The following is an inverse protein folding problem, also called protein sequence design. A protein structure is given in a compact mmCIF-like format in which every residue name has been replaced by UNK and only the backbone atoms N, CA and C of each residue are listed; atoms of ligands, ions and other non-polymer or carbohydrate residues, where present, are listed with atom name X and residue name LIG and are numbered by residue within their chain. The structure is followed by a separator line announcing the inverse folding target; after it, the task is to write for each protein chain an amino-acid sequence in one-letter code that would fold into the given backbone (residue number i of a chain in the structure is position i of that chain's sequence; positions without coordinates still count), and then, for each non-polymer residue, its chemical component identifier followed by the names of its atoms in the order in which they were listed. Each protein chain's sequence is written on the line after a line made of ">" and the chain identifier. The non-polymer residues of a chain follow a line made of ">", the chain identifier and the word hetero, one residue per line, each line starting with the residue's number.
data_IF_220865940739
#
_entry.id   IF_220865940739
#
_cell.length_a   1.000
_cell.length_b   1.000
_cell.length_c   1.000
_cell.angle_alpha   90.00
_cell.angle_beta   90.00
_cell.angle_gamma   90.00
#
_symmetry.space_group_name_H-M   'P 1'
#
loop_
_entity.id
_entity.type
_entity.pdbx_description
1 polymer ?
#
# COMPACT_ATOMS: atom_id res chain seq x y z
N UNK A 1 0.31 20.35 15.39
CA UNK A 1 1.02 19.52 14.18
C UNK A 1 1.35 17.91 15.21
N UNK A 2 0.79 16.65 14.64
CA UNK A 2 1.51 15.24 15.20
C UNK A 2 1.44 14.17 13.87
N UNK A 3 1.98 13.00 13.74
CA UNK A 3 1.88 12.30 13.46
C UNK A 3 2.71 11.19 13.90
N UNK A 4 1.83 9.96 13.23
CA UNK A 4 2.08 8.36 13.59
C UNK A 4 1.83 7.17 12.84
N UNK A 5 3.09 6.44 13.12
CA UNK A 5 3.18 5.71 12.01
C UNK A 5 2.89 4.25 12.45
N UNK A 6 2.29 3.04 12.32
CA UNK A 6 2.00 1.75 12.90
C UNK A 6 2.25 0.93 12.05
N UNK A 7 3.34 -0.27 12.94
CA UNK A 7 3.50 -1.19 11.63
C UNK A 7 3.01 -2.98 12.50
N UNK A 8 2.15 -3.41 12.33
CA UNK A 8 1.45 -4.94 13.14
C UNK A 8 1.98 -5.93 12.02
N UNK A 9 2.59 -6.68 12.63
CA UNK A 9 2.46 -8.37 11.79
C UNK A 9 1.34 -9.08 12.37
N UNK A 10 0.79 -9.19 10.89
CA UNK A 10 -0.90 -9.64 10.66
C UNK A 10 -1.17 -10.63 11.75
N UNK A 11 -0.27 -12.27 11.45
CA UNK A 11 -0.66 -13.21 12.36
C UNK A 11 -0.54 -13.18 13.93
N UNK A 12 0.04 -11.97 14.74
CA UNK A 12 0.93 -12.21 15.99
C UNK A 12 0.50 -11.12 16.58
N UNK A 13 -0.15 -9.85 16.28
CA UNK A 13 -0.42 -9.03 16.34
C UNK A 13 0.74 -8.03 17.21
N UNK A 14 1.64 -8.66 16.82
CA UNK A 14 2.99 -7.72 16.87
C UNK A 14 3.28 -6.25 16.50
N UNK A 15 3.34 -5.93 17.66
CA UNK A 15 3.74 -4.00 16.48
C UNK A 15 5.31 -3.89 16.66
N UNK A 16 5.47 -3.92 15.48
CA UNK A 16 7.08 -3.91 14.77
C UNK A 16 8.01 -2.59 14.95
N UNK A 17 6.76 -1.84 15.04
CA UNK A 17 7.33 -0.59 14.78
C UNK A 17 6.07 0.52 15.23
N UNK A 18 6.23 1.64 16.14
CA UNK A 18 5.64 2.81 16.87
C UNK A 18 5.98 4.16 16.90
N UNK A 19 5.73 4.48 16.03
CA UNK A 19 6.43 6.14 15.43
C UNK A 19 5.26 7.61 15.84
N UNK A 20 5.82 8.33 16.96
CA UNK A 20 4.81 9.33 17.41
C UNK A 20 5.61 10.71 17.40
N UNK A 21 5.48 11.39 16.21
CA UNK A 21 5.86 12.38 16.66
C UNK A 21 5.32 14.09 16.82
N UNK A 22 5.48 14.70 17.77
CA UNK A 22 4.76 16.56 17.83
C UNK A 22 5.60 17.12 17.61
N UNK A 23 5.03 18.26 17.01
CA UNK A 23 5.22 19.38 16.90
C UNK A 23 6.10 19.72 18.19
N UNK A 24 7.11 20.11 18.46
CA UNK A 24 7.99 20.99 19.71
C UNK A 24 7.98 22.54 19.44
N UNK A 25 7.41 23.85 20.49
CA UNK A 25 7.95 24.66 20.46
C UNK A 25 8.97 25.21 19.69
N UNK A 26 10.16 24.81 20.10
CA UNK A 26 10.77 25.13 18.85
C UNK A 26 10.81 24.58 17.66
N UNK A 27 10.22 24.29 17.20
CA UNK A 27 9.38 24.26 15.60
C UNK A 27 10.11 22.80 15.13
N UNK A 28 10.60 22.37 16.24
CA UNK A 28 11.30 21.12 15.46
C UNK A 28 10.21 19.80 15.61
N UNK A 29 10.78 18.32 15.52
CA UNK A 29 9.60 17.03 16.32
C UNK A 29 10.06 16.72 17.06
N UNK A 30 9.68 15.60 17.69
CA UNK A 30 9.93 14.97 18.64
C UNK A 30 8.70 13.73 19.52
N UNK A 31 9.38 12.80 20.02
CA UNK A 31 8.00 11.94 20.70
C UNK A 31 8.09 12.58 22.07
N UNK A 32 6.71 12.69 22.28
CA UNK A 32 6.62 13.51 23.36
C UNK A 32 5.25 12.80 23.57
N UNK A 33 3.87 12.33 23.46
CA UNK A 33 2.89 11.72 23.16
C UNK A 33 2.62 10.41 22.69
N UNK A 34 2.02 9.28 22.80
CA UNK A 34 1.97 8.01 21.98
C UNK A 34 0.71 8.80 21.56
N UNK A 35 0.67 9.19 20.33
CA UNK A 35 -0.71 9.67 19.65
C UNK A 35 -1.44 8.18 18.86
N UNK A 36 -0.80 6.95 19.08
CA UNK A 36 -1.27 5.69 18.30
C UNK A 36 -2.10 5.42 19.35
N UNK A 37 -2.33 5.27 20.87
CA UNK A 37 -3.41 4.86 21.33
C UNK A 37 -3.82 6.05 22.06
N UNK A 38 -3.51 7.27 22.43
CA UNK A 38 -3.56 8.00 23.27
C UNK A 38 -4.71 9.43 22.46
N UNK A 39 -4.57 9.30 21.44
CA UNK A 39 -5.45 10.41 20.57
C UNK A 39 -6.90 9.42 19.59
N UNK A 40 -7.88 9.70 20.22
CA UNK A 40 -8.93 9.49 19.54
C UNK A 40 -9.37 10.46 18.56
N UNK A 41 -9.86 10.50 17.12
CA UNK A 41 -10.47 11.57 16.41
C UNK A 41 -11.23 10.39 15.33
N UNK A 42 -11.97 11.77 14.54
CA UNK A 42 -12.49 10.91 13.43
C UNK A 42 -12.14 10.26 12.55
N UNK A 43 -11.77 8.97 12.06
CA UNK A 43 -10.96 8.31 11.16
C UNK A 43 -11.60 8.63 9.52
N UNK A 44 -12.39 9.58 9.65
CA UNK A 44 -13.00 9.48 8.09
C UNK A 44 -13.19 8.35 7.18
N UNK A 45 -12.60 8.45 6.11
CA UNK A 45 -12.66 7.24 5.27
C UNK A 45 -12.18 6.08 5.80
N UNK A 46 -11.04 5.95 6.16
CA UNK A 46 -10.92 4.56 6.80
C UNK A 46 -11.98 3.83 7.71
N UNK A 47 -12.90 4.43 8.23
CA UNK A 47 -13.92 4.16 8.72
C UNK A 47 -14.65 2.98 7.99
N UNK A 48 -14.67 3.67 6.38
CA UNK A 48 -15.47 3.06 5.38
C UNK A 48 -15.34 1.55 5.05
N UNK A 49 -14.19 0.78 5.55
CA UNK A 49 -14.01 -0.48 6.04
C UNK A 49 -15.45 -1.21 6.92
N UNK A 50 -15.45 -0.68 8.03
CA UNK A 50 -17.05 -0.82 8.82
C UNK A 50 -18.30 -0.70 7.89
N UNK A 51 -18.06 -0.15 7.35
CA UNK A 51 -19.69 0.36 6.47
C UNK A 51 -19.83 -0.81 5.26
N UNK A 52 -18.31 -0.67 5.01
CA UNK A 52 -18.60 -2.18 4.16
C UNK A 52 -19.06 -3.76 4.17
N UNK A 53 -18.25 -3.72 5.40
CA UNK A 53 -18.57 -4.95 6.20
C UNK A 53 -19.83 -5.27 6.73
N UNK A 54 -20.29 -3.86 7.21
CA UNK A 54 -22.38 -3.68 7.36
C UNK A 54 -23.21 -3.60 5.76
N UNK A 55 -22.77 -3.74 5.11
CA UNK A 55 -23.73 -3.23 3.88
C UNK A 55 -23.36 -5.26 2.74
N UNK A 56 -22.28 -5.56 2.97
CA UNK A 56 -22.27 -6.89 2.50
C UNK A 56 -22.68 -8.01 3.38
N UNK A 57 -22.30 -8.29 4.39
CA UNK A 57 -22.42 -9.24 5.35
C UNK A 57 -23.46 -8.90 6.71
N UNK A 58 -24.16 -8.02 6.80
CA UNK A 58 -25.37 -7.86 7.41
C UNK A 58 -26.75 -7.17 6.20
N UNK A 59 -26.36 -6.04 5.41
CA UNK A 59 -27.00 -6.04 4.57
C UNK A 59 -27.68 -6.98 3.02
N UNK A 60 -26.72 -8.04 3.39
CA UNK A 60 -26.32 -8.60 1.78
C UNK A 60 -26.85 -7.80 0.33
N UNK A 61 -26.01 -6.54 0.66
CA UNK A 61 -25.73 -5.58 -0.31
C UNK A 61 -25.45 -6.44 -1.93
N UNK A 62 -25.81 -5.75 -2.91
CA UNK A 62 -25.15 -6.78 -4.02
C UNK A 62 -23.67 -5.44 -4.61
N UNK A 63 -23.07 -5.70 -4.69
CA UNK A 63 -22.26 -5.14 -5.49
C UNK A 63 -21.92 -4.06 -6.94
N UNK A 64 -23.13 -4.79 -7.46
CA UNK A 64 -23.59 -3.98 -8.76
C UNK A 64 -24.59 -3.05 -8.49
N UNK A 65 -24.97 -2.49 -7.29
CA UNK A 65 -25.50 -1.94 -6.56
C UNK A 65 -25.85 0.14 -7.05
N UNK A 66 -25.92 0.61 -7.66
CA UNK A 66 -25.58 1.65 -8.16
C UNK A 66 -26.11 3.05 -7.21
N UNK A 67 -25.87 4.32 -7.23
CA UNK A 67 -25.91 5.23 -6.43
C UNK A 67 -25.88 6.59 -7.77
N UNK A 68 -26.98 7.32 -7.79
CA UNK A 68 -26.62 8.48 -8.31
C UNK A 68 -25.29 9.72 -7.03
N UNK A 69 -24.28 9.73 -7.04
CA UNK A 69 -23.36 10.57 -6.19
C UNK A 69 -23.47 12.29 -6.70
N UNK A 70 -24.23 12.65 -7.46
CA UNK A 70 -24.37 13.74 -7.93
C UNK A 70 -23.34 14.66 -8.38
N UNK A 71 -22.31 13.80 -8.82
CA UNK A 71 -20.81 14.25 -9.50
C UNK A 71 -20.23 15.60 -9.00
N UNK A 72 -20.13 15.13 -7.50
CA UNK A 72 -19.45 16.25 -6.86
C UNK A 72 -20.03 17.25 -6.48
N UNK A 73 -21.02 17.51 -6.85
CA UNK A 73 -22.15 18.11 -6.21
C UNK A 73 -22.76 18.00 -4.82
N UNK A 74 -23.23 18.89 -4.17
CA UNK A 74 -23.62 18.96 -2.30
C UNK A 74 -25.49 17.91 -3.23
N UNK A 75 -25.76 16.89 -2.45
CA UNK A 75 -26.92 15.59 -2.00
C UNK A 75 -27.11 15.77 -0.92
N UNK A 76 -28.77 15.76 -0.65
CA UNK A 76 -29.37 15.25 0.07
C UNK A 76 -29.76 14.36 0.60
N UNK A 77 -29.25 13.78 1.87
CA UNK A 77 -29.99 12.22 2.25
C UNK A 77 -29.56 12.31 3.68
N UNK A 78 -30.99 11.85 3.97
CA UNK A 78 -31.95 11.94 5.34
C UNK A 78 -31.71 13.01 5.41
N UNK A 79 -32.16 14.19 4.64
CA UNK A 79 -32.12 15.65 5.30
C UNK A 79 -30.35 16.65 5.37
N UNK A 80 -29.82 15.71 5.31
CA UNK A 80 -28.13 15.94 5.69
C UNK A 80 -27.71 16.38 4.17
N UNK A 81 -26.84 17.47 4.25
CA UNK A 81 -26.01 17.71 3.27
C UNK A 81 -24.44 16.80 3.39
N UNK A 82 -24.48 16.37 2.22
CA UNK A 82 -23.09 15.43 1.92
C UNK A 82 -22.26 15.66 0.59
N UNK A 83 -21.48 15.70 0.25
CA UNK A 83 -20.52 15.98 -0.68
C UNK A 83 -19.01 14.86 -0.71
N UNK A 84 -19.07 14.23 -1.92
CA UNK A 84 -17.63 13.80 -2.30
C UNK A 84 -16.48 14.87 -2.68
N UNK A 85 -15.52 14.40 -2.33
CA UNK A 85 -14.27 15.32 -2.42
C UNK A 85 -13.79 15.31 -4.22
N UNK A 86 -14.33 14.62 -4.95
CA UNK A 86 -14.03 14.46 -6.23
C UNK A 86 -15.54 14.83 -7.15
N UNK A 87 -15.20 15.44 -8.43
CA UNK A 87 -16.19 15.26 -9.20
C UNK A 87 -15.44 14.02 -10.25
N UNK A 88 -16.65 13.85 -11.36
CA UNK A 88 -16.22 13.33 -12.79
C UNK A 88 -17.37 11.39 -12.58
N UNK A 89 -18.11 11.16 -11.29
CA UNK A 89 -19.20 10.25 -11.77
C UNK A 89 -20.65 11.11 -11.11
N UNK A 90 -21.54 10.22 -11.82
CA UNK A 90 -22.89 10.58 -11.68
C UNK A 90 -23.24 9.17 -10.37
N UNK A 91 -23.47 8.01 -11.57
CA UNK A 91 -23.62 7.10 -10.78
C UNK A 91 -22.35 6.13 -10.83
N UNK A 92 -22.53 6.11 -9.43
CA UNK A 92 -21.22 4.59 -9.07
C UNK A 92 -21.80 3.53 -8.40
N UNK A 93 -21.10 2.26 -8.69
CA UNK A 93 -21.89 0.94 -8.34
C UNK A 93 -20.48 1.03 -6.88
N UNK A 94 -20.83 -0.04 -6.41
CA UNK A 94 -20.35 -0.76 -5.11
C UNK A 94 -18.38 -0.28 -4.82
N UNK A 95 -18.22 -1.48 -6.05
CA UNK A 95 -16.41 -0.94 -6.26
C UNK A 95 -16.18 0.05 -6.51
N UNK A 96 -16.21 1.07 -7.31
CA UNK A 96 -15.96 2.39 -7.73
C UNK A 96 -16.26 3.65 -6.56
N UNK A 97 -17.64 2.93 -5.97
CA UNK A 97 -17.89 4.02 -4.81
C UNK A 97 -16.15 4.12 -3.60
N UNK A 98 -15.93 2.44 -3.72
CA UNK A 98 -14.68 2.56 -2.90
C UNK A 98 -13.46 2.86 -2.67
N UNK A 99 -13.07 2.29 -4.40
CA UNK A 99 -11.94 2.61 -5.30
C UNK A 99 -11.99 4.43 -4.69
N UNK A 100 -13.23 5.38 -5.33
CA UNK A 100 -12.86 6.69 -5.29
C UNK A 100 -13.42 7.22 -3.55
N UNK A 101 -13.89 6.36 -3.51
CA UNK A 101 -14.45 6.97 -1.74
C UNK A 101 -15.29 7.70 -1.21
N UNK A 102 -16.25 7.65 -2.54
CA UNK A 102 -17.27 8.23 -2.06
C UNK A 102 -18.01 8.83 -1.04
N UNK A 103 -18.61 9.84 -0.27
CA UNK A 103 -19.08 10.28 0.55
C UNK A 103 -20.97 9.58 0.57
N UNK A 104 -21.08 10.35 -0.77
CA UNK A 104 -22.82 10.24 -0.75
C UNK A 104 -23.40 8.94 -1.48
N UNK A 105 -22.12 7.65 -1.91
CA UNK A 105 -23.08 5.98 -1.88
C UNK A 105 -22.90 5.62 -0.67
N UNK A 106 -21.40 5.80 -0.09
CA UNK A 106 -22.34 5.27 1.76
C UNK A 106 -23.15 5.94 2.17
N UNK A 107 -23.39 6.76 2.59
CA UNK A 107 -24.16 7.43 2.98
C UNK A 107 -25.70 7.01 2.67
N UNK A 108 -26.06 7.13 1.23
CA UNK A 108 -27.48 6.79 0.81
C UNK A 108 -27.71 5.18 1.08
N UNK A 109 -26.22 4.43 1.00
CA UNK A 109 -26.27 3.22 1.57
C UNK A 109 -27.13 2.84 2.19
N UNK A 110 -26.16 3.13 3.79
CA UNK A 110 -26.36 3.09 4.64
C UNK A 110 -27.68 3.91 5.04
N UNK A 111 -27.97 5.18 4.57
CA UNK A 111 -29.36 5.36 5.04
C UNK A 111 -30.69 4.70 4.72
N UNK A 112 -30.64 4.13 3.70
CA UNK A 112 -31.61 3.08 3.06
C UNK A 112 -31.70 1.82 3.59
N UNK A 113 -30.68 1.45 4.44
CA UNK A 113 -30.99 0.03 4.99
C UNK A 113 -30.93 0.64 6.60
N UNK A 114 -30.80 1.62 7.18
CA UNK A 114 -30.74 1.36 8.57
C UNK A 114 -31.09 2.69 8.97
N UNK A 115 -32.10 3.70 8.06
CA UNK A 115 -32.63 4.93 8.61
C UNK A 115 -33.66 4.52 10.02
N UNK A 116 -34.12 3.35 9.21
CA UNK A 116 -35.54 2.71 10.46
C UNK A 116 -35.34 2.22 11.50
N UNK A 117 -34.21 1.58 11.57
CA UNK A 117 -33.52 0.82 12.28
C UNK A 117 -31.95 1.24 12.58
N UNK A 118 -31.38 1.76 13.48
CA UNK A 118 -30.49 2.62 13.75
C UNK A 118 -29.93 1.52 15.22
N UNK A 119 -30.62 1.00 15.82
CA UNK A 119 -29.65 -0.35 16.81
C UNK A 119 -29.42 -1.32 15.94
N UNK A 120 -29.82 -2.07 14.75
CA UNK A 120 -29.25 -2.92 13.99
C UNK A 120 -27.96 -2.44 13.15
N UNK A 121 -27.63 -0.99 13.32
CA UNK A 121 -26.26 -0.45 12.61
C UNK A 121 -25.55 -0.47 13.80
N UNK A 122 -25.75 0.04 15.05
CA UNK A 122 -24.76 0.17 16.41
C UNK A 122 -24.40 -1.30 16.70
N UNK A 123 -25.38 -2.37 16.93
CA UNK A 123 -25.22 -3.87 17.10
C UNK A 123 -23.88 -4.40 16.42
N UNK A 124 -24.32 -4.44 14.75
CA UNK A 124 -23.09 -4.34 14.29
C UNK A 124 -21.99 -3.81 14.84
N UNK A 125 -22.13 -2.26 14.52
CA UNK A 125 -20.60 -1.86 15.30
C UNK A 125 -19.96 -2.11 16.32
N UNK A 126 -20.57 -2.90 17.40
CA UNK A 126 -20.04 -3.79 18.47
C UNK A 126 -19.85 -5.10 17.70
N UNK A 127 -20.29 -5.34 17.37
CA UNK A 127 -19.63 -7.15 16.57
C UNK A 127 -18.21 -6.59 16.06
N UNK A 128 -17.83 -5.51 15.48
CA UNK A 128 -16.91 -4.85 14.71
C UNK A 128 -16.07 -4.51 15.88
N UNK A 129 -15.91 -4.76 17.40
CA UNK A 129 -15.28 -4.23 18.72
C UNK A 129 -14.88 -2.42 18.50
N UNK A 130 -15.82 -1.85 18.24
CA UNK A 130 -15.47 -0.48 17.51
C UNK A 130 -16.00 0.46 18.20
N UNK A 131 -16.41 0.12 20.13
CA UNK A 131 -16.95 0.35 20.98
C UNK A 131 -16.17 0.33 21.98
N UNK A 132 -14.74 -0.46 21.82
CA UNK A 132 -14.29 -1.08 22.91
C UNK A 132 -12.65 -0.65 23.03
N UNK A 133 -11.61 -0.88 23.80
CA UNK A 133 -10.45 -1.15 23.80
C UNK A 133 -9.94 -2.10 22.86
N UNK A 134 -8.74 -1.71 22.43
CA UNK A 134 -8.13 -3.47 21.72
C UNK A 134 -7.46 -4.10 23.35
N UNK A 135 -7.21 -3.42 24.20
CA UNK A 135 -7.01 -3.97 25.17
C UNK A 135 -5.43 -4.06 24.85
N UNK A 136 -4.38 -3.31 24.85
CA UNK A 136 -3.20 -3.06 24.70
C UNK A 136 -2.40 -3.75 26.29
N UNK A 137 -0.94 -4.05 26.53
CA UNK A 137 -0.05 -3.61 27.99
C UNK A 137 0.15 -2.27 27.95
N UNK A 138 -0.23 -1.30 27.57
CA UNK A 138 0.00 -0.56 27.65
C UNK A 138 -0.84 0.64 28.36
N UNK A 139 -0.30 1.38 29.41
CA UNK A 139 -1.21 2.60 29.85
C UNK A 139 -1.67 3.81 28.63
N UNK A 140 -2.70 4.36 28.47
CA UNK A 140 -2.98 5.60 28.20
C UNK A 140 -4.16 5.11 26.82
N UNK A 141 -4.12 3.67 26.91
CA UNK A 141 -5.49 3.27 25.83
C UNK A 141 -6.97 3.94 25.74
N UNK A 142 -6.71 4.99 24.66
CA UNK A 142 -8.05 5.69 25.26
C UNK A 142 -9.30 4.78 24.45
N UNK A 143 -10.61 4.35 25.63
CA UNK A 143 -11.89 4.01 25.06
C UNK A 143 -12.35 4.78 23.94
N UNK A 144 -12.91 4.15 22.66
CA UNK A 144 -13.72 4.58 21.78
C UNK A 144 -14.60 5.73 22.21
N UNK A 145 -15.22 7.06 20.96
CA UNK A 145 -16.39 7.72 21.42
C UNK A 145 -17.43 7.13 20.25
N UNK A 146 -17.89 6.14 21.22
CA UNK A 146 -19.48 5.80 20.10
C UNK A 146 -20.67 6.48 20.90
N UNK A 147 -21.09 7.24 20.37
CA UNK A 147 -22.58 7.76 21.18
C UNK A 147 -23.69 6.63 20.69
N UNK A 148 -24.90 6.71 21.58
CA UNK A 148 -25.30 6.28 21.69
C UNK A 148 -26.65 7.08 20.57
N UNK A 149 -27.39 6.77 20.00
CA UNK A 149 -28.30 7.13 19.65
C UNK A 149 -29.39 8.21 19.96
N UNK A 150 -29.79 7.58 21.34
CA UNK A 150 -30.51 8.64 22.65
C UNK A 150 -30.35 9.54 22.74
N UNK A 151 -28.50 9.27 23.13
CA UNK A 151 -27.36 10.80 23.58
C UNK A 151 -27.65 12.03 22.63
N UNK A 152 -27.91 11.81 21.42
CA UNK A 152 -27.58 13.07 20.64
C UNK A 152 -28.89 13.52 19.63
N UNK A 153 -28.81 14.75 19.90
CA UNK A 153 -30.01 15.84 19.39
C UNK A 153 -30.77 15.61 17.59
N UNK A 154 -29.39 14.51 17.17
CA UNK A 154 -30.09 14.73 15.65
C UNK A 154 -29.89 13.36 15.04
N UNK A 155 -30.37 12.11 15.32
CA UNK A 155 -29.79 10.82 14.95
C UNK A 155 -29.63 10.90 13.32
N UNK A 156 -30.44 11.13 12.64
CA UNK A 156 -30.37 11.10 11.43
C UNK A 156 -28.87 11.89 10.71
N UNK A 157 -28.60 13.01 11.40
CA UNK A 157 -27.21 13.59 10.88
C UNK A 157 -26.36 12.49 11.48
N UNK A 158 -26.17 11.92 12.78
CA UNK A 158 -25.23 10.92 12.88
C UNK A 158 -25.19 9.76 12.29
N UNK A 159 -25.97 8.78 11.70
CA UNK A 159 -25.86 8.35 10.93
C UNK A 159 -25.41 8.35 9.63
N UNK A 160 -26.20 9.48 8.96
CA UNK A 160 -25.13 9.77 7.68
C UNK A 160 -24.18 10.15 7.74
N UNK A 161 -23.70 10.77 8.62
CA UNK A 161 -21.90 11.04 8.74
C UNK A 161 -21.41 10.11 9.47
N UNK A 162 -21.65 8.89 10.25
CA UNK A 162 -20.90 7.71 10.76
C UNK A 162 -20.94 7.12 9.39
N UNK A 163 -21.71 7.19 8.22
CA UNK A 163 -21.32 5.96 7.21
C UNK A 163 -19.82 6.13 6.53
N UNK A 164 -19.45 7.44 6.59
CA UNK A 164 -17.93 8.01 5.79
C UNK A 164 -17.06 8.05 7.20
N UNK A 165 -17.67 7.76 8.11
CA UNK A 165 -16.20 7.75 9.74
C UNK A 165 -16.51 9.66 10.07
N UNK A 166 -17.36 10.14 10.54
CA UNK A 166 -17.63 11.50 10.98
C UNK A 166 -18.17 10.97 12.50
N UNK A 167 -18.62 11.50 13.66
CA UNK A 167 -19.60 11.34 14.70
C UNK A 167 -19.01 9.99 15.53
N UNK A 168 -18.12 9.65 15.30
CA UNK A 168 -17.62 8.59 15.76
C UNK A 168 -15.62 9.20 16.20
N UNK A 169 -15.31 8.44 17.32
CA UNK A 169 -14.04 8.92 17.20
C UNK A 169 -12.97 7.39 17.51
N UNK A 170 -12.02 6.88 16.78
CA UNK A 170 -10.73 6.20 16.99
C UNK A 170 -9.95 6.26 17.22
N UNK A 171 -9.19 6.21 17.94
CA UNK A 171 -7.45 5.84 17.98
C UNK A 171 -7.08 5.26 16.85
N UNK A 172 -5.51 5.52 16.80
CA UNK A 172 -4.57 4.70 14.99
C UNK A 172 -4.91 2.96 15.41
N UNK A 173 -4.30 2.76 16.80
CA UNK A 173 -4.35 1.69 17.00
C UNK A 173 -5.44 0.82 16.75
N UNK A 174 -7.05 0.99 16.98
CA UNK A 174 -7.88 0.84 16.75
C UNK A 174 -8.73 0.49 14.95
N UNK A 175 -8.16 0.99 14.62
CA UNK A 175 -7.85 2.14 12.92
C UNK A 175 -7.40 0.85 12.55
N UNK A 176 -6.10 0.65 12.89
CA UNK A 176 -4.96 -0.04 11.79
C UNK A 176 -5.80 -2.23 12.24
N UNK A 177 -6.54 -2.26 13.57
CA UNK A 177 -6.39 -3.85 14.39
C UNK A 177 -8.01 -4.00 13.70
N UNK A 178 -8.77 -3.33 12.73
CA UNK A 178 -10.10 -3.67 12.07
C UNK A 178 -9.19 -3.98 10.90
N UNK A 179 -8.29 -3.33 9.80
CA UNK A 179 -7.42 -3.59 8.69
C UNK A 179 -6.89 -4.81 9.41
N UNK A 180 -6.28 -4.67 9.78
CA UNK A 180 -5.24 -5.82 10.26
C UNK A 180 -6.24 -7.63 10.41
N UNK A 181 -7.81 -7.00 10.78
CA UNK A 181 -8.52 -8.02 10.79
C UNK A 181 -8.89 -8.69 9.87
N UNK A 182 -9.05 -8.04 8.58
CA UNK A 182 -9.07 -8.41 7.25
C UNK A 182 -7.83 -8.73 6.92
N UNK A 183 -6.63 -8.71 7.38
CA UNK A 183 -5.47 -8.95 6.67
C UNK A 183 -5.30 -10.64 7.14
N UNK A 184 -6.10 -11.29 8.33
CA UNK A 184 -5.91 -12.12 8.94
C UNK A 184 -7.29 -12.76 9.32
N UNK A 185 -7.48 -12.96 8.02
CA UNK A 185 -8.67 -14.06 7.46
C UNK A 185 -9.67 -14.06 8.10
N UNK A 186 -10.04 -12.75 8.49
CA UNK A 186 -11.25 -12.54 9.46
C UNK A 186 -11.32 -12.68 10.95
N UNK A 187 -10.19 -13.17 11.54
CA UNK A 187 -10.35 -13.24 13.07
C UNK A 187 -9.38 -11.78 13.58
N UNK A 188 -10.27 -11.28 14.48
CA UNK A 188 -9.46 -9.99 15.27
C UNK A 188 -9.23 -10.65 16.58
N UNK A 189 -7.61 -9.96 16.22
CA UNK A 189 -6.68 -10.41 17.84
C UNK A 189 -6.04 -8.70 18.30
N UNK A 190 -5.45 -8.55 19.13
CA UNK A 190 -5.22 -7.97 19.80
C UNK A 190 -3.58 -7.35 19.70
N UNK A 191 -3.40 -6.09 19.10
CA UNK A 191 -2.35 -5.89 19.10
C UNK A 191 -1.30 -6.24 20.15
N UNK A 192 0.48 -6.21 19.94
CA UNK A 192 1.02 -7.00 21.48
C UNK A 192 2.30 -5.62 21.20
N UNK A 193 2.42 -4.63 22.36
CA UNK A 193 4.13 -3.98 22.38
C UNK A 193 4.90 -5.20 23.17
N UNK A 194 4.54 -5.52 24.28
CA UNK A 194 5.73 -6.34 25.04
C UNK A 194 5.48 -7.78 24.39
N UNK A 195 6.75 -8.52 24.09
CA UNK A 195 6.64 -10.16 23.93
C UNK A 195 6.42 -10.97 25.25
N UNK A 196 7.64 -10.46 26.03
CA UNK A 196 8.03 -10.54 27.10
C UNK A 196 8.77 -10.01 28.24
N UNK A 197 8.52 -10.26 29.32
CA UNK A 197 9.44 -10.24 30.48
C UNK A 197 10.36 -11.34 30.75
N UNK A 198 11.55 -10.63 31.16
CA UNK A 198 13.22 -10.72 31.19
C UNK A 198 13.19 -10.52 32.89
N UNK A 199 13.96 -11.41 33.01
CA UNK A 199 15.09 -11.22 34.49
C UNK A 199 16.27 -12.04 34.23
N UNK A 200 17.11 -10.75 33.77
CA UNK A 200 18.59 -11.44 33.42
C UNK A 200 18.37 -12.48 31.73
N UNK A 201 18.31 -13.59 31.95
CA UNK A 201 18.34 -14.80 30.73
C UNK A 201 17.00 -15.53 30.65
N UNK A 202 16.42 -15.32 31.74
CA UNK A 202 14.97 -15.74 32.23
C UNK A 202 14.49 -15.19 32.26
N UNK A 203 13.43 -16.28 30.86
CA UNK A 203 11.69 -15.73 30.30
C UNK A 203 11.11 -15.57 31.53
N UNK A 204 10.41 -14.53 32.12
CA UNK A 204 9.34 -14.72 33.65
C UNK A 204 8.02 -14.82 32.75
N UNK A 205 7.56 -14.60 31.89
CA UNK A 205 6.61 -14.03 31.37
C UNK A 205 6.38 -13.47 29.78
N UNK A 206 5.64 -14.58 29.00
CA UNK A 206 5.30 -14.02 27.66
C UNK A 206 3.77 -13.79 27.45
N UNK A 207 4.23 -12.58 26.79
CA UNK A 207 2.44 -12.38 26.07
C UNK A 207 1.97 -12.71 25.22
N UNK A 208 1.39 -13.18 24.59
CA UNK A 208 0.70 -13.39 23.50
C UNK A 208 -0.95 -12.24 23.39
N UNK A 209 -1.10 -12.36 21.32
CA UNK A 209 -2.24 -11.51 21.06
C UNK A 209 -3.56 -12.60 21.73
N UNK A 210 -4.86 -11.53 22.31
CA UNK A 210 -5.92 -12.57 22.93
C UNK A 210 -7.26 -12.44 21.71
N UNK A 211 -7.52 -13.12 21.22
CA UNK A 211 -8.52 -13.05 20.25
C UNK A 211 -9.58 -11.94 20.78
N UNK A 212 -9.64 -11.02 20.11
CA UNK A 212 -11.01 -9.98 20.18
C UNK A 212 -12.48 -10.22 19.50
N UNK A 213 -12.67 -10.75 18.23
CA UNK A 213 -13.46 -11.38 17.47
C UNK A 213 -13.02 -12.85 16.67
N UNK A 214 -13.72 -13.79 16.53
CA UNK A 214 -13.09 -15.37 15.94
C UNK A 214 -13.61 -15.01 14.51
N UNK A 215 -14.29 -14.23 13.97
CA UNK A 215 -15.03 -14.00 13.05
C UNK A 215 -15.62 -12.97 12.72
N UNK A 216 -15.20 -12.00 11.66
CA UNK A 216 -15.91 -10.15 11.82
C UNK A 216 -16.62 -10.21 11.14
N UNK A 217 -16.94 -11.34 9.60
CA UNK A 217 -17.85 -11.52 8.66
C UNK A 217 -17.52 -12.71 8.33
N UNK A 218 -18.89 -13.32 7.26
CA UNK A 218 -18.74 -14.08 6.28
C UNK A 218 -17.32 -14.54 5.04
N UNK A 219 -17.00 -15.65 5.03
CA UNK A 219 -16.02 -15.90 3.88
C UNK A 219 -16.27 -15.17 2.56
N UNK A 220 -17.57 -15.44 2.19
CA UNK A 220 -18.22 -14.13 1.18
C UNK A 220 -17.21 -13.12 1.05
N UNK A 221 -18.03 -12.19 2.35
CA UNK A 221 -18.21 -10.73 2.39
C UNK A 221 -16.54 -10.32 2.81
N UNK A 222 -15.59 -11.06 3.15
CA UNK A 222 -14.28 -11.35 3.70
C UNK A 222 -13.57 -11.09 1.98
N UNK A 223 -14.16 -12.11 0.76
CA UNK A 223 -13.14 -12.22 0.12
C UNK A 223 -13.44 -10.99 -1.24
N UNK A 224 -15.18 -10.62 -1.17
CA UNK A 224 -14.99 -9.22 -1.76
C UNK A 224 -14.19 -7.95 -1.52
N UNK A 225 -14.73 -8.16 0.03
CA UNK A 225 -13.51 -6.39 0.67
C UNK A 225 -12.11 -6.27 0.55
N UNK A 226 -11.44 -7.65 0.20
CA UNK A 226 -10.15 -8.06 0.22
C UNK A 226 -9.84 -7.58 -1.23
N UNK A 227 -10.81 -7.82 -2.28
CA UNK A 227 -11.21 -7.62 -3.37
C UNK A 227 -11.45 -5.80 -4.06
N UNK A 228 -11.83 -5.51 -2.70
CA UNK A 228 -12.18 -4.04 -2.84
C UNK A 228 -11.22 -3.37 -2.49
N UNK A 229 -10.43 -3.39 -1.49
CA UNK A 229 -9.19 -2.85 -0.79
C UNK A 229 -8.27 -2.70 -1.64
N UNK A 230 -7.79 -3.82 -2.67
CA UNK A 230 -6.95 -4.13 -3.62
C UNK A 230 -6.66 -3.22 -4.94
N UNK A 231 -8.44 -2.75 -4.73
CA UNK A 231 -8.52 -1.94 -6.03
C UNK A 231 -8.37 -0.72 -5.81
N UNK A 232 -8.27 -0.54 -4.25
CA UNK A 232 -7.94 0.95 -4.14
C UNK A 232 -6.65 1.67 -3.97
N UNK A 233 -5.98 0.33 -4.03
CA UNK A 233 -4.33 0.26 -4.52
C UNK A 233 -3.50 0.15 -5.60
N UNK A 234 -5.01 -0.63 -6.40
CA UNK A 234 -4.32 -0.86 -8.02
C UNK A 234 -4.80 0.70 -8.97
N UNK A 235 -6.41 1.01 -8.26
CA UNK A 235 -7.34 1.68 -9.84
C UNK A 235 -7.38 3.00 -9.00
N UNK A 236 -7.75 3.11 -7.54
CA UNK A 236 -8.43 4.01 -6.64
C UNK A 236 -7.80 5.76 -5.82
N UNK A 237 -7.88 5.97 -5.25
CA UNK A 237 -7.13 6.87 -4.40
C UNK A 237 -5.88 6.63 -3.84
N UNK A 238 -5.41 5.03 -3.65
CA UNK A 238 -4.25 4.74 -3.63
C UNK A 238 -3.32 4.06 -4.53
N UNK A 239 -4.03 4.69 -5.51
CA UNK A 239 -2.97 4.15 -6.85
C UNK A 239 -1.64 5.19 -7.57
N UNK A 240 -1.71 5.66 -7.34
CA UNK A 240 -0.13 7.03 -6.97
C UNK A 240 0.92 6.54 -6.44
N UNK A 241 0.23 5.09 -5.35
CA UNK A 241 1.33 4.90 -4.50
C UNK A 241 2.20 3.65 -4.71
N UNK A 242 0.89 2.57 -5.64
CA UNK A 242 1.30 1.19 -5.76
C UNK A 242 0.91 0.66 -6.69
N UNK A 243 0.27 1.34 -7.79
CA UNK A 243 0.23 1.00 -9.03
C UNK A 243 1.30 -0.12 -9.53
N UNK A 244 2.27 0.66 -9.16
CA UNK A 244 3.95 0.29 -10.26
C UNK A 244 4.33 -0.61 -9.30
N UNK A 245 3.81 -1.25 -8.40
CA UNK A 245 4.62 -2.11 -7.60
C UNK A 245 3.98 -3.81 -8.04
N UNK A 246 5.27 -4.14 -9.02
CA UNK A 246 5.35 -5.22 -10.28
C UNK A 246 5.11 -6.65 -9.47
N UNK A 247 5.63 -6.70 -8.17
CA UNK A 247 6.21 -7.91 -7.70
C UNK A 247 5.58 -8.21 -6.61
N UNK A 248 4.33 -7.33 -6.06
CA UNK A 248 3.65 -7.69 -4.86
C UNK A 248 2.08 -6.78 -5.34
N UNK A 249 1.02 -6.76 -4.44
CA UNK A 249 -0.20 -6.12 -4.51
C UNK A 249 -0.34 -5.42 -3.11
N UNK A 250 -0.99 -4.27 -2.91
CA UNK A 250 -1.55 -3.71 -2.24
C UNK A 250 -2.41 -3.57 -1.91
N UNK A 251 -3.08 -4.06 -0.60
CA UNK A 251 -4.89 -3.40 0.09
C UNK A 251 -4.75 -2.15 0.22
N UNK A 252 -5.13 -1.32 -0.11
CA UNK A 252 -5.20 -0.23 1.25
C UNK A 252 -6.47 0.88 1.39
N UNK A 253 -6.24 1.96 2.21
CA UNK A 253 -6.98 2.72 1.95
C UNK A 253 -7.22 4.64 2.70
N UNK A 254 -7.24 5.38 1.81
CA UNK A 254 -6.78 6.48 2.56
C UNK A 254 -7.91 7.16 3.44
N UNK A 255 -7.69 8.16 3.85
CA UNK A 255 -9.07 8.96 5.06
C UNK A 255 -8.38 10.37 5.43
N UNK A 256 -9.12 11.49 4.69
CA UNK A 256 -9.14 12.36 5.21
C UNK A 256 -10.50 12.73 6.08
N UNK A 257 -10.18 13.54 7.41
CA UNK A 257 -11.59 13.99 8.11
C UNK A 257 -10.65 15.52 8.57
N UNK A 258 -11.83 16.44 9.16
CA UNK A 258 -11.64 17.60 9.35
C UNK A 258 -11.32 17.64 11.05
N UNK A 259 -10.35 18.12 11.67
CA UNK A 259 -10.04 18.18 12.80
C UNK A 259 -10.69 19.14 14.00
N UNK A 260 -11.44 18.09 14.85
CA UNK A 260 -11.57 19.18 15.93
C UNK A 260 -11.56 18.35 17.35
N UNK A 261 -11.06 19.36 18.56
CA UNK A 261 -11.39 18.93 19.74
C UNK A 261 -12.19 20.08 20.84
N UNK A 262 -11.59 19.70 22.03
CA UNK A 262 -12.30 21.12 23.13
C UNK A 262 -11.32 22.17 22.84
N UNK A 263 -10.06 22.51 22.07
CA UNK A 263 -9.77 23.62 21.87
C UNK A 263 -9.82 24.12 20.27
N UNK A 264 -10.06 23.09 19.45
CA UNK A 264 -9.85 23.17 18.03
C UNK A 264 -11.62 23.33 17.38
N UNK A 265 -12.26 24.08 16.53
CA UNK A 265 -13.25 24.00 16.18
C UNK A 265 -13.20 23.28 14.37
N UNK A 266 -13.84 22.48 14.01
CA UNK A 266 -13.50 22.40 12.59
C UNK A 266 -13.33 23.56 11.93
N UNK A 267 -13.08 24.85 11.81
CA UNK A 267 -13.32 26.21 11.08
C UNK A 267 -12.23 26.77 11.37
N UNK A 268 -11.53 25.95 12.14
CA UNK A 268 -9.88 26.45 12.49
C UNK A 268 -9.09 25.99 11.52
N UNK A 269 -9.86 24.81 10.64
CA UNK A 269 -8.72 24.23 9.31
C UNK A 269 -7.67 22.93 9.83
N UNK A 270 -7.85 22.30 10.33
CA UNK A 270 -7.31 21.56 11.19
C UNK A 270 -7.89 20.17 10.17
N UNK A 271 -7.01 19.08 10.02
CA UNK A 271 -7.33 17.98 9.11
C UNK A 271 -6.55 16.58 9.92
N UNK A 272 -6.73 15.45 9.68
CA UNK A 272 -6.66 14.03 9.56
C UNK A 272 -6.24 13.52 8.32
N UNK A 273 -4.89 13.26 7.92
CA UNK A 273 -4.70 12.51 7.05
C UNK A 273 -3.96 10.92 7.28
N UNK A 274 -4.48 10.02 6.98
CA UNK A 274 -4.25 8.74 7.27
C UNK A 274 -4.48 7.77 5.96
N UNK A 275 -3.40 7.25 5.78
CA UNK A 275 -3.03 5.77 5.01
C UNK A 275 -3.20 4.61 5.55
N UNK A 276 -3.99 3.31 5.50
CA UNK A 276 -3.56 2.94 5.94
C UNK A 276 -3.77 1.47 4.89
N UNK A 277 -2.63 0.29 4.54
CA UNK A 277 -2.54 -0.92 3.92
C UNK A 277 -1.96 -1.91 4.61
N UNK A 278 -2.55 -3.51 3.95
CA UNK A 278 -1.73 -4.17 3.99
C UNK A 278 -1.27 -4.97 2.68
N UNK A 279 -0.17 -5.69 3.15
CA UNK A 279 0.47 -6.27 2.12
C UNK A 279 1.43 -7.61 2.21
N UNK A 280 1.49 -8.67 1.15
CA UNK A 280 0.74 -8.78 -0.21
C UNK A 280 -0.36 -8.72 -0.22
N UNK A 281 -1.47 -8.14 -0.67
CA UNK A 281 -2.43 -8.39 -0.59
C UNK A 281 -3.42 -9.73 -0.43
N UNK A 282 -2.67 -10.47 -1.40
CA UNK A 282 -3.37 -12.23 -1.47
C UNK A 282 -2.66 -13.74 -0.24
N UNK A 283 -1.35 -12.76 0.17
CA UNK A 283 -1.05 -13.04 1.43
C UNK A 283 -0.56 -12.46 2.52
N UNK A 284 -0.99 -11.21 3.27
CA UNK A 284 -0.49 -10.67 4.00
C UNK A 284 -0.22 -10.80 5.24
N UNK A 285 1.06 -10.27 4.99
CA UNK A 285 2.33 -10.13 6.37
C UNK A 285 2.29 -9.05 7.31
N UNK A 286 2.07 -8.02 6.84
CA UNK A 286 2.09 -6.47 7.61
C UNK A 286 0.96 -5.84 7.37
N UNK A 287 0.62 -5.02 8.43
CA UNK A 287 -0.52 -4.01 8.26
C UNK A 287 0.22 -2.64 8.62
N UNK A 288 0.43 -1.64 7.53
CA UNK A 288 0.71 -0.18 7.78
C UNK A 288 -0.08 0.70 8.09
N UNK A 289 -0.06 1.30 9.44
CA UNK A 289 -1.00 2.70 9.34
C UNK A 289 0.11 4.09 9.31
N UNK A 290 -0.06 5.01 8.45
CA UNK A 290 -0.12 6.56 8.53
C UNK A 290 -1.01 7.45 8.94
N UNK A 291 -0.90 8.12 10.15
CA UNK A 291 -1.72 9.04 10.57
C UNK A 291 -1.35 10.21 10.67
N UNK A 292 -1.35 11.59 10.24
CA UNK A 292 -0.42 13.09 10.12
C UNK A 292 -1.73 13.78 10.50
N UNK A 293 -1.62 14.77 11.65
CA UNK A 293 -2.76 16.03 11.83
C UNK A 293 -1.65 17.31 11.09
N UNK A 294 -2.39 18.12 10.29
CA UNK A 294 -1.67 18.93 9.95
C UNK A 294 -3.36 19.95 10.28
N UNK A 295 -2.24 21.64 9.85
CA UNK A 295 -3.04 22.59 9.42
C UNK A 295 -3.18 22.64 7.90
N UNK A 296 -4.55 23.55 7.41
CA UNK A 296 -4.68 23.37 5.92
C UNK A 296 -4.00 24.90 5.76
N UNK A 297 -3.08 24.72 4.79
CA UNK A 297 -2.22 25.72 4.49
C UNK A 297 -2.36 26.21 2.83
N UNK A 298 -1.94 26.99 2.36
CA UNK A 298 -1.99 27.41 0.37
C UNK A 298 -0.94 26.52 0.13
N UNK A 299 -1.53 26.20 -0.84
CA UNK A 299 -0.40 24.92 -1.48
C UNK A 299 -0.17 23.88 -1.41
N UNK A 300 -0.50 23.93 0.01
CA UNK A 300 -0.21 22.02 0.23
C UNK A 300 -1.55 21.45 0.70
N UNK A 301 -1.49 20.29 -0.02
CA UNK A 301 -2.21 19.13 0.33
C UNK A 301 -2.65 18.56 1.45
N UNK A 302 -3.89 18.61 1.75
CA UNK A 302 -4.25 18.15 3.30
C UNK A 302 -4.69 16.78 3.38
N UNK A 303 -4.78 16.46 1.59
CA UNK A 303 -5.96 15.26 1.90
C UNK A 303 -4.69 13.35 2.34
N UNK A 304 -5.64 12.65 2.88
CA UNK A 304 -4.42 11.48 3.44
C UNK A 304 -3.66 10.83 2.37
N UNK A 305 -3.74 10.57 1.40
CA UNK A 305 -3.45 9.81 0.25
C UNK A 305 -1.53 10.90 0.15
N UNK A 306 -1.77 12.28 -0.15
CA UNK A 306 -0.27 13.16 -0.42
C UNK A 306 0.45 13.04 0.89
N UNK A 307 -0.12 12.85 2.10
CA UNK A 307 0.25 13.28 3.28
C UNK A 307 0.81 12.02 3.98
N UNK A 308 0.07 11.09 4.24
CA UNK A 308 0.55 9.37 4.62
C UNK A 308 0.83 8.50 3.56
N UNK A 309 0.80 8.74 2.59
CA UNK A 309 0.83 7.49 1.52
C UNK A 309 2.51 7.52 1.30
N UNK A 310 2.99 8.60 1.19
CA UNK A 310 4.63 8.66 0.68
C UNK A 310 5.22 7.78 1.97
N UNK A 311 4.74 7.72 3.35
CA UNK A 311 5.13 7.06 4.31
C UNK A 311 5.16 6.02 4.56
N UNK A 312 3.71 5.47 4.02
CA UNK A 312 3.19 3.87 3.87
C UNK A 312 4.35 2.89 2.73
N UNK A 313 3.96 4.06 1.30
CA UNK A 313 5.04 3.19 0.30
C UNK A 313 6.40 2.95 0.78
N UNK A 314 6.96 3.91 1.70
CA UNK A 314 7.85 3.83 2.22
C UNK A 314 8.53 2.57 3.15
N UNK A 315 7.52 2.64 3.69
CA UNK A 315 7.49 1.36 4.64
C UNK A 315 7.21 0.22 4.06
N UNK A 316 6.26 -0.02 3.34
CA UNK A 316 6.04 -1.42 2.52
C UNK A 316 7.14 -1.39 1.66
N UNK A 317 7.95 -0.56 1.15
CA UNK A 317 8.56 -1.10 -0.23
C UNK A 317 10.17 -1.38 0.95
N UNK A 318 10.58 -0.68 2.46
CA UNK A 318 11.71 -1.37 3.03
C UNK A 318 11.16 -2.74 3.69
N UNK A 319 10.24 -3.26 3.95
CA UNK A 319 9.84 -4.38 4.82
C UNK A 319 9.61 -5.50 3.51
N UNK A 320 9.39 -5.14 2.17
CA UNK A 320 9.16 -5.98 1.33
C UNK A 320 10.71 -6.55 0.40
N UNK A 321 11.48 -5.19 0.48
CA UNK A 321 13.22 -5.50 0.56
C UNK A 321 13.86 -6.41 1.09
N UNK A 322 13.40 -5.85 2.72
CA UNK A 322 14.29 -6.51 4.07
C UNK A 322 13.60 -8.34 3.59
N UNK A 323 12.39 -8.68 3.17
CA UNK A 323 12.34 -9.82 3.58
C UNK A 323 12.98 -11.20 2.56
N UNK A 324 13.30 -12.02 2.25
CA UNK A 324 13.70 -12.82 1.49
C UNK A 324 12.87 -13.89 1.45
N UNK A 325 11.76 -14.52 2.10
CA UNK A 325 11.23 -15.41 2.04
C UNK A 325 9.76 -14.91 1.79
N UNK A 326 9.44 -14.35 0.78
CA UNK A 326 8.13 -13.80 -0.09
C UNK A 326 8.11 -15.26 -0.94
N UNK A 327 6.55 -15.56 -0.04
CA UNK A 327 6.09 -16.57 -1.25
C UNK A 327 5.65 -16.30 -2.61
N UNK A 328 6.78 -16.03 -3.40
CA UNK A 328 6.71 -15.36 -4.90
C UNK A 328 6.11 -16.96 -5.68
N UNK A 329 5.08 -17.84 -5.27
CA UNK A 329 4.74 -19.12 -5.79
C UNK A 329 3.97 -18.83 -7.10
N UNK A 330 4.74 -19.07 -8.67
CA UNK A 330 3.84 -18.98 -9.36
C UNK A 330 2.75 -19.02 -9.86
N UNK A 331 1.98 -19.71 -9.46
CA UNK A 331 0.47 -20.18 -9.17
C UNK A 331 0.06 -18.99 -9.25
N UNK A 332 -0.09 -18.21 -8.49
CA UNK A 332 -0.89 -16.56 -8.42
C UNK A 332 -0.17 -15.71 -9.43
N UNK A 333 0.36 -14.96 -10.33
CA UNK A 333 1.01 -14.77 -11.48
C UNK A 333 -0.13 -14.79 -12.86
N UNK A 334 -1.35 -14.29 -12.82
CA UNK A 334 -1.64 -14.37 -14.09
C UNK A 334 -0.56 -14.09 -14.86
N UNK A 335 -0.70 -13.73 -16.19
CA UNK A 335 0.23 -13.76 -17.63
C UNK A 335 1.19 -12.93 -17.08
N UNK A 336 2.16 -14.31 -17.05
CA UNK A 336 3.66 -14.06 -17.01
C UNK A 336 4.04 -13.09 -17.86
N UNK A 337 4.16 -11.32 -17.73
CA UNK A 337 4.88 -10.50 -17.74
C UNK A 337 6.45 -10.33 -18.00
N UNK A 338 6.75 -11.06 -19.18
CA UNK A 338 8.63 -10.87 -18.81
C UNK A 338 8.94 -9.86 -19.23
N UNK A 339 9.84 -9.27 -18.44
CA UNK A 339 10.99 -7.86 -19.21
C UNK A 339 11.15 -7.45 -20.40
N UNK A 340 10.20 -6.58 -21.10
CA UNK A 340 10.41 -6.05 -22.30
C UNK A 340 11.56 -5.65 -22.70
N UNK A 341 12.39 -6.11 -22.48
CA UNK A 341 14.01 -5.65 -22.11
C UNK A 341 14.87 -6.73 -21.32
N UNK A 342 15.64 -7.42 -22.40
CA UNK A 342 16.33 -8.42 -21.56
C UNK A 342 17.68 -7.79 -22.30
N UNK A 343 18.48 -7.92 -21.74
CA UNK A 343 19.97 -7.24 -22.32
C UNK A 343 20.71 -8.65 -22.49
N UNK A 344 21.69 -8.42 -23.98
CA UNK A 344 22.37 -9.29 -24.63
C UNK A 344 23.69 -9.32 -23.47
N UNK A 345 24.23 -10.92 -23.77
CA UNK A 345 25.58 -11.13 -22.62
C UNK A 345 26.01 -12.44 -23.43
N UNK A 346 26.62 -13.27 -22.50
CA UNK A 346 27.14 -14.75 -22.59
C UNK A 346 25.95 -15.60 -22.41
N UNK A 347 26.09 -16.30 -23.51
CA UNK A 347 24.78 -17.18 -23.92
C UNK A 347 24.70 -18.15 -22.93
N UNK A 348 25.47 -18.78 -22.24
CA UNK A 348 25.39 -19.98 -21.27
C UNK A 348 25.03 -19.43 -20.09
N UNK A 349 25.67 -18.02 -19.57
CA UNK A 349 24.65 -17.26 -18.38
C UNK A 349 23.49 -16.88 -18.65
N UNK A 350 22.99 -16.56 -19.80
CA UNK A 350 21.60 -16.29 -20.51
C UNK A 350 20.58 -17.41 -20.79
N UNK A 351 21.21 -18.36 -20.86
CA UNK A 351 20.40 -19.51 -20.71
C UNK A 351 20.58 -20.38 -19.20
N UNK A 352 20.85 -19.79 -18.51
CA UNK A 352 20.70 -20.31 -16.93
C UNK A 352 19.36 -19.15 -16.44
N UNK A 353 19.61 -18.41 -16.53
CA UNK A 353 18.30 -17.28 -16.35
C UNK A 353 17.40 -17.76 -17.13
N UNK A 354 17.39 -17.55 -18.44
CA UNK A 354 15.87 -18.33 -19.46
C UNK A 354 15.56 -19.44 -18.93
N UNK A 355 16.01 -20.40 -18.54
CA UNK A 355 15.61 -21.40 -17.69
C UNK A 355 14.61 -21.43 -16.84
N UNK A 356 14.93 -20.51 -16.10
CA UNK A 356 14.51 -19.89 -14.45
C UNK A 356 13.18 -19.41 -14.66
N UNK A 357 13.11 -18.35 -15.59
CA UNK A 357 12.50 -16.89 -15.32
C UNK A 357 11.85 -17.20 -16.55
N UNK A 358 12.05 -17.67 -17.56
CA UNK A 358 11.81 -17.54 -19.60
C UNK A 358 11.45 -18.43 -20.04
N UNK A 359 10.19 -19.42 -20.42
CA UNK A 359 10.56 -21.03 -21.13
C UNK A 359 10.32 -20.60 -21.89
N UNK A 360 9.92 -19.42 -23.02
CA UNK A 360 9.74 -19.28 -24.29
C UNK A 360 11.01 -18.47 -25.03
N UNK A 361 12.30 -18.86 -24.23
CA UNK A 361 13.18 -18.49 -24.84
C UNK A 361 14.08 -19.56 -26.20
N UNK A 362 14.14 -19.25 -26.95
CA UNK A 362 14.77 -19.86 -28.02
C UNK A 362 16.22 -19.58 -27.93
N UNK A 363 17.22 -20.50 -28.16
CA UNK A 363 18.60 -20.20 -28.61
C UNK A 363 18.74 -20.54 -29.95
N UNK A 364 19.70 -20.13 -30.99
CA UNK A 364 19.82 -20.29 -32.02
C UNK A 364 21.23 -20.89 -31.92
N UNK A 365 22.25 -20.57 -31.05
CA UNK A 365 23.47 -20.61 -30.73
C UNK A 365 23.89 -21.36 -29.02
N UNK A 366 24.93 -22.02 -28.71
CA UNK A 366 24.95 -22.93 -27.62
C UNK A 366 26.33 -22.05 -26.85
N UNK A 367 26.99 -21.15 -27.14
CA UNK A 367 28.51 -20.26 -27.10
C UNK A 367 28.54 -18.88 -27.47
N UNK A 368 28.89 -18.12 -26.84
CA UNK A 368 29.65 -17.49 -27.36
C UNK A 368 28.69 -15.77 -26.94
N UNK A 369 28.53 -14.54 -27.33
CA UNK A 369 27.97 -13.58 -27.02
C UNK A 369 26.73 -13.56 -27.55
N UNK A 370 25.55 -13.52 -27.13
CA UNK A 370 24.31 -13.39 -27.19
C UNK A 370 23.66 -11.98 -27.38
N UNK A 371 22.65 -11.81 -28.67
CA UNK A 371 22.04 -10.48 -28.50
C UNK A 371 20.72 -11.04 -28.40
N UNK A 372 19.74 -10.32 -28.11
CA UNK A 372 18.11 -10.61 -27.65
C UNK A 372 17.34 -9.81 -28.45
N UNK A 373 16.77 -10.57 -29.52
CA UNK A 373 15.55 -10.22 -30.00
C UNK A 373 14.04 -10.92 -29.25
N UNK A 374 12.89 -9.72 -29.49
CA UNK A 374 11.34 -9.95 -28.51
C UNK A 374 10.64 -9.55 -29.40
N UNK A 375 10.08 -10.57 -30.22
CA UNK A 375 8.80 -10.36 -31.36
C UNK A 375 7.57 -9.82 -30.28
N UNK A 376 6.66 -9.25 -31.32
CA UNK A 376 5.04 -9.12 -30.90
C UNK A 376 4.48 -10.19 -30.12
N UNK A 377 4.84 -11.44 -29.81
CA UNK A 377 3.76 -12.10 -28.76
C UNK A 377 4.84 -12.57 -27.65
N UNK A 378 6.44 -11.84 -27.60
CA UNK A 378 6.86 -11.73 -26.45
C UNK A 378 7.66 -13.23 -26.53
N UNK A 379 8.21 -13.74 -27.34
CA UNK A 379 8.58 -14.98 -27.77
C UNK A 379 10.12 -14.26 -27.84
N UNK A 380 11.31 -14.66 -26.95
CA UNK A 380 12.60 -14.58 -26.86
C UNK A 380 13.53 -15.06 -27.58
N UNK A 381 14.07 -14.66 -28.88
CA UNK A 381 14.95 -15.74 -29.60
C UNK A 381 16.55 -15.00 -29.10
N UNK A 382 17.68 -15.64 -28.91
CA UNK A 382 18.80 -15.67 -28.69
C UNK A 382 19.85 -15.91 -29.31
N UNK A 383 20.28 -15.22 -30.36
CA UNK A 383 21.25 -15.31 -31.39
C UNK A 383 22.51 -14.62 -31.09
N UNK A 384 23.66 -15.86 -31.60
CA UNK A 384 25.03 -15.34 -31.63
C UNK A 384 25.16 -14.14 -32.65
N UNK A 385 26.40 -12.76 -31.63
CA UNK A 385 26.63 -11.84 -32.40
C UNK A 385 28.13 -12.73 -33.38
N UNK A 386 28.04 -12.34 -34.60
CA UNK A 386 28.81 -12.93 -35.31
C UNK A 386 30.00 -11.99 -35.19
N UNK A 387 31.00 -13.02 -34.88
CA UNK A 387 32.12 -12.39 -34.18
C UNK A 387 33.12 -12.91 -34.98
N UNK A 388 33.79 -11.51 -35.92
CA UNK A 388 35.14 -12.07 -36.14
C UNK A 388 36.06 -11.21 -35.07
N UNK A 389 36.79 -11.94 -34.02
CA UNK A 389 37.77 -12.10 -33.44
C UNK A 389 38.95 -10.92 -33.88
N UNK A 390 38.57 -10.66 -35.10
CA UNK A 390 39.92 -9.69 -35.38
C UNK A 390 39.44 -8.44 -35.90
N UNK A 391 38.44 -8.32 -35.89
CA UNK A 391 37.56 -6.28 -35.44
C UNK A 391 37.16 -6.09 -34.17
N UNK A 392 37.11 -4.56 -34.25
CA UNK A 392 36.81 -4.08 -33.12
C UNK A 392 34.93 -3.87 -33.16
N UNK A 393 34.48 -4.74 -31.72
CA UNK A 393 33.19 -4.92 -31.73
C UNK A 393 32.38 -3.43 -31.20
N UNK A 394 31.34 -2.99 -31.47
CA UNK A 394 30.64 -1.95 -31.03
C UNK A 394 30.04 -2.06 -29.64
N UNK A 395 30.51 -1.50 -28.84
CA UNK A 395 30.55 -1.49 -26.97
C UNK A 395 29.57 -0.42 -27.01
N UNK A 396 28.75 0.32 -27.80
CA UNK A 396 28.59 1.99 -27.17
C UNK A 396 27.05 1.21 -27.32
N UNK A 397 26.57 2.04 -26.22
CA UNK A 397 25.47 1.71 -25.23
C UNK A 397 25.57 0.74 -24.04
N UNK A 398 26.30 -0.06 -23.72
CA UNK A 398 26.60 -1.46 -23.30
C UNK A 398 27.27 -1.06 -22.03
N UNK A 399 26.64 -1.78 -20.66
CA UNK A 399 27.05 -1.09 -19.59
C UNK A 399 29.12 -1.53 -19.20
N UNK A 400 29.48 -1.03 -18.34
CA UNK A 400 30.99 -1.20 -18.30
C UNK A 400 31.57 -2.79 -18.67
N UNK A 401 30.96 -3.21 -17.49
CA UNK A 401 31.43 -5.10 -17.04
C UNK A 401 30.94 -5.77 -18.56
N UNK A 402 29.89 -5.46 -19.32
CA UNK A 402 29.96 -6.37 -20.42
C UNK A 402 30.74 -5.30 -21.59
N UNK A 403 30.83 -4.27 -21.77
CA UNK A 403 31.95 -3.70 -22.61
C UNK A 403 33.43 -4.02 -22.28
N UNK A 404 33.52 -4.28 -20.95
CA UNK A 404 35.37 -4.87 -20.49
C UNK A 404 35.36 -5.93 -21.44
N UNK A 405 34.60 -7.03 -20.77
CA UNK A 405 34.46 -8.17 -21.08
C UNK A 405 34.40 -8.59 -22.39
N UNK A 406 33.78 -8.03 -23.03
CA UNK A 406 33.85 -7.95 -24.85
C UNK A 406 35.13 -7.44 -25.29
N UNK A 407 35.68 -6.29 -25.19
CA UNK A 407 37.20 -5.92 -25.46
C UNK A 407 38.39 -6.78 -25.34
N UNK A 408 38.57 -7.19 -23.78
CA UNK A 408 39.59 -8.04 -22.96
C UNK A 408 39.82 -8.82 -23.46
N UNK A 409 38.14 -10.27 -23.68
CA UNK A 409 38.47 -11.63 -24.20
C UNK A 409 39.10 -11.24 -25.83
N UNK A 410 38.89 -10.59 -26.55
CA UNK A 410 40.18 -10.09 -27.34
C UNK A 410 41.52 -9.87 -27.53
N UNK A 411 41.51 -9.66 -26.41
CA UNK A 411 43.34 -9.31 -25.75
C UNK A 411 43.03 -7.90 -25.88
N UNK A 412 42.74 -7.03 -26.19
CA UNK A 412 42.64 -5.44 -25.87
C UNK A 412 43.13 -5.11 -24.41
N UNK A 413 43.67 -4.49 -24.58
CA UNK A 413 43.80 -3.07 -22.85
C UNK A 413 42.94 -2.11 -22.67
N UNK A 414 41.86 -2.24 -21.93
CA UNK A 414 40.97 -0.86 -22.32
C UNK A 414 41.02 -0.44 -20.98
N UNK A 415 40.84 0.98 -21.50
CA UNK A 415 40.87 2.26 -20.24
C UNK A 415 39.62 3.16 -20.54
N UNK A 416 39.29 3.46 -19.29
CA UNK A 416 38.15 4.02 -19.42
C UNK A 416 37.50 4.68 -18.44
N UNK A 417 36.79 5.97 -18.72
CA UNK A 417 36.59 7.22 -17.71
C UNK A 417 34.47 7.55 -17.51
N UNK A 418 34.05 7.72 -16.81
CA UNK A 418 32.95 8.02 -16.85
C UNK A 418 32.13 6.85 -16.09
N UNK A 419 30.64 6.87 -15.83
CA UNK A 419 29.76 6.09 -14.99
C UNK A 419 28.66 5.97 -16.15
N UNK A 420 27.74 4.86 -15.63
CA UNK A 420 26.34 4.42 -16.55
C UNK A 420 27.18 3.98 -17.67
N UNK A 421 26.60 3.72 -19.04
CA UNK A 421 26.52 3.15 -19.81
C UNK A 421 27.33 3.94 -20.90
N UNK A 422 28.43 3.24 -22.06
CA UNK A 422 29.43 3.52 -23.23
C UNK A 422 28.66 4.56 -23.98
N UNK A 423 29.29 5.76 -23.69
CA UNK A 423 28.99 6.94 -25.22
C UNK A 423 29.91 6.45 -26.17
N UNK A 424 31.07 5.89 -25.96
CA UNK A 424 32.02 6.56 -26.91
C UNK A 424 32.99 5.34 -26.74
N UNK A 425 33.88 4.78 -27.83
CA UNK A 425 34.99 4.21 -28.21
C UNK A 425 36.20 4.72 -28.67
N UNK A 426 37.05 4.75 -28.70
CA UNK A 426 38.64 5.26 -29.11
C UNK A 426 38.76 4.38 -30.85
N UNK A 427 38.68 3.40 -30.71
CA UNK A 427 38.77 2.54 -31.83
C UNK A 427 37.02 2.76 -32.75
N UNK A 428 36.73 2.95 -33.96
CA UNK A 428 35.24 2.47 -34.38
C UNK A 428 35.15 0.93 -34.70
N UNK A 429 34.12 0.43 -34.64
CA UNK A 429 33.64 -0.56 -34.99
C UNK A 429 33.73 -1.14 -36.36
N UNK A 430 34.28 -2.44 -36.19
CA UNK A 430 34.62 -2.98 -37.65
C UNK A 430 36.15 -3.13 -37.90
N UNK A 431 36.96 -2.18 -37.20
CA UNK A 431 38.43 -2.03 -37.40
C UNK A 431 38.85 -3.09 -36.85
N UNK A 432 40.27 -3.29 -38.30
CA UNK A 432 40.96 -4.23 -37.90
C UNK A 432 41.81 -4.22 -36.66
N UNK A 433 41.83 -5.16 -35.39
CA UNK A 433 42.34 -5.30 -34.25
C UNK A 433 43.54 -6.04 -33.94
N UNK A 434 44.31 -5.95 -33.06
CA UNK A 434 45.25 -6.90 -32.69
C UNK A 434 45.78 -6.90 -30.78
N UNK A 435 46.01 -8.16 -30.91
CA UNK A 435 45.71 -8.68 -29.53
C UNK A 435 47.26 -7.49 -28.68
N UNK A 436 46.50 -6.91 -27.76
CA UNK A 436 47.91 -5.91 -26.77
C UNK A 436 47.43 -4.64 -27.28
N UNK A 437 46.64 -4.13 -28.39
CA UNK A 437 45.81 -3.50 -28.46
C UNK A 437 45.37 -2.37 -27.90
N UNK A 438 45.99 -1.26 -27.63
CA UNK A 438 45.02 -0.28 -26.77
C UNK A 438 43.64 0.42 -27.00
N UNK A 439 42.70 0.32 -26.43
CA UNK A 439 41.38 1.37 -26.55
C UNK A 439 40.42 1.74 -25.54
N UNK A 440 40.54 3.13 -25.66
CA UNK A 440 39.73 3.96 -24.80
C UNK A 440 38.14 3.92 -24.76
N UNK A 441 36.68 3.90 -23.74
CA UNK A 441 35.78 4.13 -24.01
C UNK A 441 35.38 5.20 -22.46
N UNK A 442 34.69 6.06 -23.20
CA UNK A 442 33.98 6.96 -22.66
C UNK A 442 32.71 6.57 -22.08
N UNK A 443 32.26 6.36 -20.45
CA UNK A 443 30.67 6.01 -20.11
C UNK A 443 30.29 7.74 -19.24
N UNK A 444 28.83 7.42 -19.68
CA UNK A 444 27.77 8.31 -18.84
C UNK A 444 26.70 8.09 -18.65
#
# INVERSE_FOLDING_TARGET
>A
IWGTTIVMEVRTGEILALVNLGRTPGGGYAERENYAIGRNTEPGSTFKLASMLLLLDDADMPLDQTYDTGNGRVVKVGGIRVQDSHAGFNDMDFRTAVAQSSNVYFAKAIWERYADNKERYSDFMKKLHLDQTVGLEAFGEKKPLFQDWKEVPDPNSMLVRRSFGYRIKLSPIQVITLYNTIANDGKMISPILVRELRRGDDVVEHFKARTLVDKICSERTLREVRKLLESVGTEGTGAGFFRDTTLYTVAAKTGTAQYADDKIGYRDGYYIGSMVAYFPAHNPRYTVLTTIHTKRQAGKSYYGGPLSGPVVKKVVTYLYNREHDWDLSPENSGEKHYPRRIKGGDIAQIRRIADKFSPRTSFEDRKGWGTVRIDSLSNVTISTLAQDDQTMPNVVGMGLKDALFLLESRGLRVSFSGRGSVQYQSIAPGTRISRGGAVTITLK
#
